data_IF_219484756599
#
_entry.id   IF_219484756599
#
_cell.length_a   1.000
_cell.length_b   1.000
_cell.length_c   1.000
_cell.angle_alpha   90.00
_cell.angle_beta   90.00
_cell.angle_gamma   90.00
#
_symmetry.space_group_name_H-M   'P 1'
#
loop_
_entity.id
_entity.type
_entity.pdbx_description
1 polymer ?
#
# COMPACT_ATOMS: atom_id res chain seq x y z
N UNK A 1 3.43 10.66 -29.35
CA UNK A 1 4.53 11.20 -28.30
C UNK A 1 4.10 10.20 -26.77
N UNK A 2 4.81 9.00 -26.54
CA UNK A 2 3.92 7.81 -25.77
C UNK A 2 3.93 8.88 -24.19
N UNK A 3 5.09 9.76 -23.74
CA UNK A 3 5.07 10.47 -22.53
C UNK A 3 3.87 11.22 -22.50
N UNK A 4 2.91 11.78 -23.48
CA UNK A 4 1.93 12.58 -23.29
C UNK A 4 0.55 11.69 -22.86
N UNK A 5 1.09 10.43 -23.79
CA UNK A 5 -0.07 9.56 -23.92
C UNK A 5 -0.05 8.73 -22.30
N UNK A 6 1.42 8.53 -21.76
CA UNK A 6 1.08 8.12 -20.73
C UNK A 6 0.55 8.72 -19.02
N UNK A 7 1.13 10.14 -19.24
CA UNK A 7 0.51 11.33 -18.52
C UNK A 7 -1.20 10.76 -18.62
N UNK A 8 -1.65 11.00 -19.88
CA UNK A 8 -3.64 11.03 -19.94
C UNK A 8 -4.00 9.78 -19.41
N UNK A 9 -3.30 8.76 -19.29
CA UNK A 9 -3.47 7.34 -19.33
C UNK A 9 -3.61 7.08 -17.73
N UNK A 10 -2.55 8.11 -17.15
CA UNK A 10 -2.10 7.75 -15.59
C UNK A 10 -2.99 8.45 -14.53
N UNK A 11 -3.33 9.53 -15.52
CA UNK A 11 -4.84 10.20 -14.85
C UNK A 11 -6.15 10.52 -15.27
N UNK A 12 -5.88 9.32 -15.85
CA UNK A 12 -7.27 8.70 -16.33
C UNK A 12 -8.38 8.28 -15.28
N UNK A 13 -9.81 8.77 -15.24
CA UNK A 13 -10.35 8.19 -14.37
C UNK A 13 -10.31 6.52 -14.08
N UNK A 14 -10.54 5.99 -15.68
CA UNK A 14 -10.68 4.62 -15.51
C UNK A 14 -9.13 3.90 -14.61
N UNK A 15 -8.32 4.05 -14.99
CA UNK A 15 -6.91 4.17 -14.41
C UNK A 15 -7.02 4.04 -13.20
N UNK A 16 -7.37 5.04 -12.25
CA UNK A 16 -7.76 5.54 -11.56
C UNK A 16 -8.75 4.49 -10.50
N UNK A 17 -9.83 4.15 -11.09
CA UNK A 17 -10.92 3.30 -10.81
C UNK A 17 -10.32 1.64 -10.80
N UNK A 18 -9.97 1.06 -11.61
CA UNK A 18 -8.92 -0.03 -11.69
C UNK A 18 -8.34 -0.21 -10.55
N UNK A 19 -7.37 0.65 -10.17
CA UNK A 19 -6.04 0.65 -8.86
C UNK A 19 -7.10 0.61 -7.60
N UNK A 20 -7.90 1.16 -7.62
CA UNK A 20 -9.02 1.51 -6.32
C UNK A 20 -9.62 0.01 -6.20
N UNK A 21 -10.48 -0.83 -7.46
CA UNK A 21 -10.41 -1.97 -7.42
C UNK A 21 -9.36 -3.13 -7.35
N UNK A 22 -8.67 -3.00 -7.82
CA UNK A 22 -7.05 -4.13 -6.92
C UNK A 22 -6.41 -3.86 -5.85
N UNK A 23 -6.68 -2.49 -5.18
CA UNK A 23 -6.76 -2.26 -3.48
C UNK A 23 -8.09 -2.75 -2.86
N UNK A 24 -8.99 -2.90 -3.26
CA UNK A 24 -10.02 -3.89 -2.83
C UNK A 24 -10.08 -4.54 -2.90
N UNK A 25 -10.20 -5.43 -3.96
CA UNK A 25 -10.17 -6.84 -4.08
C UNK A 25 -8.48 -7.38 -3.31
N UNK A 26 -7.40 -6.92 -3.63
CA UNK A 26 -6.32 -7.32 -2.43
C UNK A 26 -6.69 -7.79 -0.97
N UNK A 27 -7.45 -6.62 -0.60
CA UNK A 27 -7.73 -6.11 0.70
C UNK A 27 -8.94 -6.92 1.49
N UNK A 28 -9.60 -7.35 0.54
CA UNK A 28 -10.11 -8.50 0.85
C UNK A 28 -9.81 -10.03 0.73
N UNK A 29 -8.77 -10.02 -0.14
CA UNK A 29 -8.56 -11.34 -0.07
C UNK A 29 -7.39 -11.06 0.88
N UNK A 30 -6.91 -10.77 1.44
CA UNK A 30 -6.51 -10.53 2.62
C UNK A 30 -7.33 -10.89 4.25
N UNK A 31 -8.42 -10.01 3.78
CA UNK A 31 -8.94 -10.45 5.47
C UNK A 31 -9.25 -12.13 5.17
N UNK A 32 -9.80 -12.74 3.93
CA UNK A 32 -9.99 -13.89 3.55
C UNK A 32 -9.28 -15.12 4.09
N UNK A 33 -7.71 -14.75 3.56
CA UNK A 33 -6.71 -15.48 4.11
C UNK A 33 -6.77 -15.48 5.56
N UNK A 34 -6.50 -14.10 6.46
CA UNK A 34 -6.85 -14.18 7.74
C UNK A 34 -8.08 -14.80 8.50
N UNK A 35 -8.88 -14.73 8.02
CA UNK A 35 -10.22 -15.78 8.45
C UNK A 35 -9.75 -17.08 8.38
N UNK A 36 -9.34 -17.24 7.25
CA UNK A 36 -9.15 -18.62 6.84
C UNK A 36 -7.80 -19.53 7.80
N UNK A 37 -7.28 -18.95 7.86
CA UNK A 37 -5.89 -18.98 8.75
C UNK A 37 -6.31 -19.38 10.25
N UNK A 38 -7.14 -18.22 10.72
CA UNK A 38 -7.78 -18.15 11.70
C UNK A 38 -8.87 -19.51 12.10
N UNK A 39 -9.25 -20.12 11.12
CA UNK A 39 -10.27 -21.31 11.14
C UNK A 39 -9.18 -22.64 10.94
N UNK A 40 -7.84 -22.75 10.58
CA UNK A 40 -7.21 -23.47 10.05
C UNK A 40 -6.46 -24.19 11.65
N UNK A 41 -6.77 -25.32 11.81
CA UNK A 41 -6.01 -26.09 12.97
C UNK A 41 -4.28 -26.03 13.27
N UNK A 42 -3.94 -25.35 11.83
CA UNK A 42 -2.65 -24.76 11.82
C UNK A 42 -1.99 -23.74 11.91
N UNK A 43 -3.37 -22.70 11.92
CA UNK A 43 -3.20 -21.30 11.54
C UNK A 43 -2.37 -20.86 10.58
N UNK A 44 -2.71 -21.30 9.59
CA UNK A 44 -2.11 -21.29 8.08
C UNK A 44 -2.83 -21.51 7.04
N UNK A 45 -2.58 -20.16 6.36
CA UNK A 45 -3.89 -20.07 5.30
C UNK A 45 -3.17 -21.07 3.89
N UNK A 46 -3.92 -21.53 3.36
CA UNK A 46 -3.50 -22.65 1.70
C UNK A 46 -2.79 -21.26 0.92
N UNK A 47 -1.75 -22.03 0.46
CA UNK A 47 -0.87 -21.48 -0.18
C UNK A 47 -1.33 -21.21 -1.84
N UNK A 48 -2.32 -21.20 -2.02
CA UNK A 48 -3.25 -20.35 -3.11
C UNK A 48 -3.36 -18.74 -2.52
N UNK A 49 -3.46 -18.62 -1.45
CA UNK A 49 -3.50 -17.10 -0.93
C UNK A 49 -2.01 -16.47 -1.01
N UNK A 50 -0.52 -16.76 -0.67
CA UNK A 50 0.70 -16.65 -0.76
C UNK A 50 0.66 -16.52 -2.42
N UNK A 51 0.23 -17.16 -3.47
CA UNK A 51 0.70 -16.87 -4.53
C UNK A 51 -0.19 -15.31 -5.16
N UNK A 52 -1.19 -15.33 -4.69
CA UNK A 52 -2.39 -14.03 -5.07
C UNK A 52 -1.89 -13.01 -4.23
N UNK A 53 -0.67 -12.85 -3.26
CA UNK A 53 -0.30 -11.58 -2.67
C UNK A 53 1.16 -11.36 -3.83
N UNK A 54 1.44 -12.10 -3.82
CA UNK A 54 2.99 -11.87 -5.02
C UNK A 54 2.69 -11.40 -6.34
N UNK A 55 1.42 -11.70 -6.91
CA UNK A 55 1.04 -11.14 -7.76
C UNK A 55 0.64 -10.11 -7.27
N UNK A 56 -0.20 -9.42 -6.60
CA UNK A 56 -0.68 -8.01 -6.34
C UNK A 56 0.46 -7.38 -6.11
N UNK A 57 1.74 -7.82 -5.21
CA UNK A 57 2.97 -7.02 -4.96
C UNK A 57 3.29 -6.27 -6.33
N UNK A 58 3.72 -7.83 -7.01
CA UNK A 58 4.34 -7.26 -8.40
C UNK A 58 3.45 -6.40 -9.35
N UNK A 59 2.53 -6.55 -9.14
CA UNK A 59 1.21 -5.51 -9.81
C UNK A 59 1.45 -4.08 -9.13
N UNK A 60 1.64 -3.51 -8.39
CA UNK A 60 1.81 -2.95 -7.29
C UNK A 60 2.84 -2.07 -7.49
N UNK A 61 4.10 -3.17 -7.26
CA UNK A 61 5.09 -2.55 -7.78
C UNK A 61 5.31 -1.99 -9.27
N UNK A 62 5.30 -2.63 -10.43
CA UNK A 62 5.10 -2.18 -11.57
C UNK A 62 3.97 -1.06 -12.05
N UNK A 63 2.96 -0.56 -11.49
CA UNK A 63 2.25 0.71 -11.34
C UNK A 63 2.79 1.54 -10.97
N UNK A 64 3.44 1.41 -9.65
CA UNK A 64 4.66 2.37 -8.80
C UNK A 64 5.70 3.01 -9.74
N UNK A 65 6.27 1.93 -10.61
CA UNK A 65 7.48 2.06 -11.35
C UNK A 65 6.83 2.98 -12.43
N UNK A 66 6.01 2.65 -12.90
CA UNK A 66 5.14 3.18 -14.17
C UNK A 66 4.98 4.88 -13.28
N UNK A 67 4.34 4.94 -12.79
CA UNK A 67 4.12 6.67 -12.69
C UNK A 67 5.50 7.22 -12.15
N UNK A 68 6.76 6.43 -11.19
CA UNK A 68 8.24 7.33 -11.55
C UNK A 68 8.37 7.88 -12.81
N UNK A 69 8.34 6.81 -13.87
CA UNK A 69 8.94 6.89 -15.21
C UNK A 69 7.92 7.95 -15.92
N UNK A 70 6.55 8.49 -15.64
CA UNK A 70 5.54 9.58 -16.35
C UNK A 70 6.06 10.75 -15.44
N UNK A 71 5.71 10.73 -13.93
CA UNK A 71 6.09 11.63 -13.39
C UNK A 71 6.84 12.39 -13.13
N UNK A 72 8.21 11.80 -12.70
CA UNK A 72 9.86 12.15 -12.72
C UNK A 72 9.61 13.22 -11.53
N UNK A 73 10.30 13.93 -11.91
CA UNK A 73 10.58 15.48 -10.81
C UNK A 73 8.99 15.76 -10.19
N UNK A 74 7.86 15.62 -10.83
CA UNK A 74 6.68 16.39 -10.07
C UNK A 74 5.96 15.10 -9.17
N UNK A 75 6.47 13.88 -9.23
CA UNK A 75 6.41 12.55 -8.04
C UNK A 75 6.80 12.73 -7.14
N UNK A 76 8.16 13.85 -6.80
CA UNK A 76 8.89 14.00 -5.69
C UNK A 76 8.38 15.26 -5.21
N UNK A 77 8.12 16.39 -6.10
CA UNK A 77 8.21 17.89 -5.72
C UNK A 77 6.80 18.38 -5.56
N UNK A 78 5.85 17.34 -6.16
CA UNK A 78 4.36 17.90 -6.28
C UNK A 78 3.92 18.06 -5.16
N UNK A 79 2.34 19.14 -5.31
CA UNK A 79 1.38 19.08 -3.97
C UNK A 79 0.92 17.63 -3.53
N UNK A 80 1.26 16.00 -4.05
CA UNK A 80 1.20 15.02 -3.34
C UNK A 80 2.42 14.16 -3.36
N UNK A 81 3.31 14.82 -3.21
CA UNK A 81 4.61 14.17 -3.07
C UNK A 81 4.60 13.22 -1.52
N UNK A 82 3.74 13.92 -0.68
CA UNK A 82 4.05 13.16 0.52
C UNK A 82 3.24 11.76 0.66
N UNK A 83 2.14 11.74 -0.66
CA UNK A 83 0.94 10.52 -0.78
C UNK A 83 1.79 10.01 -1.45
N UNK A 84 2.50 10.48 -2.61
CA UNK A 84 3.73 9.18 -3.54
C UNK A 84 4.18 8.49 -2.54
N UNK A 85 5.29 9.40 -1.49
CA UNK A 85 6.25 8.78 -1.13
C UNK A 85 5.62 7.76 0.69
N UNK A 86 4.45 7.77 0.52
CA UNK A 86 3.43 7.11 1.48
C UNK A 86 3.75 5.46 0.59
N UNK A 87 3.26 6.06 -0.19
CA UNK A 87 2.95 4.61 -1.54
C UNK A 87 4.36 3.61 -1.73
N UNK A 88 4.86 4.60 -2.12
CA UNK A 88 6.64 3.66 -2.12
C UNK A 88 7.02 2.53 -1.35
N UNK A 89 6.61 3.61 0.21
CA UNK A 89 6.73 3.10 1.99
C UNK A 89 6.06 1.60 1.72
N UNK A 90 4.84 2.20 1.45
CA UNK A 90 4.03 0.63 1.48
C UNK A 90 4.62 -0.45 0.15
N UNK A 91 5.16 0.16 -1.25
CA UNK A 91 5.76 -0.91 -1.71
C UNK A 91 6.71 -1.52 -1.52
N UNK A 92 7.86 -0.63 -0.85
CA UNK A 92 9.48 -1.40 -0.44
C UNK A 92 8.88 -2.29 0.92
N UNK A 93 8.26 -1.92 1.69
CA UNK A 93 8.03 -2.66 2.87
C UNK A 93 6.79 -3.92 2.91
N UNK A 94 6.27 -3.69 1.36
CA UNK A 94 5.30 -4.93 0.74
C UNK A 94 6.96 -6.00 -0.10
N UNK A 95 7.64 -5.89 -0.81
CA UNK A 95 8.91 -6.25 -1.29
C UNK A 95 9.54 -6.56 -0.40
N UNK A 96 10.08 -6.42 0.90
CA UNK A 96 10.93 -6.59 1.66
C UNK A 96 9.94 -8.06 2.38
N UNK A 97 8.75 -7.60 2.91
CA UNK A 97 7.75 -8.78 3.43
C UNK A 97 8.00 -9.85 2.46
N UNK A 98 7.95 -10.04 0.89
CA UNK A 98 7.65 -11.21 0.04
C UNK A 98 9.52 -12.15 0.32
N UNK A 99 10.59 -10.95 0.06
CA UNK A 99 11.55 -11.09 0.08
C UNK A 99 11.80 -12.71 1.85
N UNK A 100 11.03 -11.87 2.47
CA UNK A 100 11.43 -12.53 3.45
C UNK A 100 10.55 -14.15 3.65
N UNK A 101 9.87 -13.80 2.87
CA UNK A 101 8.96 -15.04 2.88
C UNK A 101 9.84 -16.11 2.12
N UNK A 102 10.50 -15.50 1.07
CA UNK A 102 11.06 -16.80 -0.06
C UNK A 102 12.27 -17.21 0.83
N UNK A 103 13.01 -16.29 1.26
CA UNK A 103 14.25 -16.44 1.80
C UNK A 103 14.19 -17.33 3.28
N UNK A 104 13.49 -17.26 3.98
CA UNK A 104 13.38 -17.96 5.34
C UNK A 104 12.35 -18.89 4.13
N UNK A 105 13.13 -20.52 4.85
CA UNK A 105 12.57 -21.47 4.34
C UNK A 105 12.76 -22.69 6.10
N UNK A 106 13.56 -21.94 6.79
CA UNK A 106 13.92 -22.40 7.79
C UNK A 106 13.13 -22.35 9.65
N UNK A 107 12.61 -22.88 10.24
CA UNK A 107 12.24 -23.86 11.43
C UNK A 107 13.01 -22.96 12.76
N UNK A 108 13.24 -21.71 12.31
CA UNK A 108 13.26 -20.40 13.67
C UNK A 108 11.87 -19.62 14.09
N UNK A 109 12.04 -20.40 15.66
CA UNK A 109 10.50 -20.32 16.57
C UNK A 109 10.18 -18.31 16.14
N UNK A 110 11.75 -17.61 16.87
CA UNK A 110 11.81 -15.96 16.65
C UNK A 110 11.55 -15.71 15.13
N UNK A 111 11.57 -16.49 14.32
CA UNK A 111 11.38 -15.78 12.89
C UNK A 111 9.75 -15.86 12.34
N UNK A 112 8.93 -17.26 13.02
CA UNK A 112 7.68 -17.49 12.83
C UNK A 112 6.66 -16.24 13.53
N UNK A 113 7.30 -15.54 14.97
CA UNK A 113 6.92 -14.47 14.99
C UNK A 113 7.37 -13.10 14.34
N UNK A 114 7.93 -12.99 13.76
CA UNK A 114 8.26 -11.95 12.47
C UNK A 114 7.84 -11.88 11.64
N UNK A 115 7.18 -12.82 11.36
CA UNK A 115 6.38 -13.09 9.83
C UNK A 115 5.02 -12.96 10.56
N UNK A 116 4.33 -13.20 11.43
CA UNK A 116 2.96 -12.70 12.08
C UNK A 116 3.03 -11.38 12.29
N UNK A 117 4.20 -10.67 12.65
CA UNK A 117 4.41 -9.17 12.45
C UNK A 117 4.04 -8.30 11.79
N UNK A 118 5.30 -9.13 10.41
CA UNK A 118 5.04 -8.49 9.15
C UNK A 118 3.24 -8.65 8.29
N UNK A 119 2.22 -9.09 8.49
CA UNK A 119 1.07 -9.52 8.22
C UNK A 119 0.43 -7.83 8.98
N UNK A 120 0.85 -7.04 9.63
CA UNK A 120 0.41 -5.99 10.13
C UNK A 120 0.47 -5.01 9.13
N UNK A 121 1.99 -4.51 8.26
CA UNK A 121 2.67 -4.11 7.15
C UNK A 121 1.22 -4.24 6.12
N UNK A 122 0.85 -5.69 5.67
CA UNK A 122 -0.32 -5.29 4.86
C UNK A 122 -1.15 -4.88 5.04
N UNK A 123 -1.91 -4.25 6.18
CA UNK A 123 -3.03 -3.36 6.51
C UNK A 123 -2.77 -2.29 5.84
N UNK A 124 -1.48 -1.46 6.37
CA UNK A 124 -0.66 -0.13 5.50
C UNK A 124 -1.39 -0.02 4.12
N UNK A 125 -1.24 -1.29 2.96
CA UNK A 125 -2.04 -1.01 1.65
C UNK A 125 -3.27 -0.59 1.33
N UNK A 126 -4.45 -0.44 2.71
CA UNK A 126 -5.31 0.14 2.67
C UNK A 126 -5.43 1.52 2.37
N UNK A 127 -4.50 1.74 2.84
CA UNK A 127 -3.99 3.50 3.65
C UNK A 127 -3.81 3.95 1.63
N UNK A 128 -3.88 3.04 0.82
CA UNK A 128 -3.22 3.69 -0.31
C UNK A 128 -4.69 4.08 -1.43
N UNK A 129 -5.63 3.51 -0.70
CA UNK A 129 -6.94 4.05 -1.33
C UNK A 129 -6.98 5.54 -1.29
N UNK A 130 -6.72 5.88 0.29
CA UNK A 130 -6.20 7.72 0.28
C UNK A 130 -5.62 8.56 -0.64
N UNK A 131 -4.72 7.86 -1.68
CA UNK A 131 -4.17 8.47 -2.61
C UNK A 131 -5.26 8.93 -3.94
N UNK A 132 -6.28 7.76 -4.11
CA UNK A 132 -7.19 8.06 -5.63
C UNK A 132 -8.26 8.82 -4.95
N UNK A 133 -8.69 9.31 -3.33
CA UNK A 133 -9.64 9.85 -3.12
C UNK A 133 -9.02 11.52 -3.16
N UNK A 134 -9.62 11.87 -4.01
CA UNK A 134 -9.07 13.67 -3.70
C UNK A 134 -10.03 13.91 -2.79
N UNK A 135 -11.09 13.67 -2.98
CA UNK A 135 -11.58 14.48 -1.29
C UNK A 135 -11.16 14.20 0.06
N UNK A 136 -10.46 12.74 0.60
CA UNK A 136 -9.92 12.02 1.35
C UNK A 136 -8.57 12.53 1.52
N UNK A 137 -8.32 12.71 0.83
CA UNK A 137 -6.88 13.94 0.51
C UNK A 137 -6.76 15.33 1.05
N UNK A 138 -8.15 15.82 0.53
CA UNK A 138 -8.01 17.33 0.81
C UNK A 138 -8.79 17.05 2.46
N UNK A 139 -9.39 16.30 2.60
CA UNK A 139 -10.04 16.52 4.29
C UNK A 139 -8.82 16.17 5.56
N UNK A 140 -7.63 14.84 5.11
CA UNK A 140 -6.54 14.26 5.92
C UNK A 140 -6.28 15.82 6.14
N UNK A 141 -6.11 16.51 5.02
CA UNK A 141 -5.02 17.71 4.77
C UNK A 141 -5.51 18.90 5.77
N UNK A 142 -7.31 19.24 5.69
CA UNK A 142 -7.18 19.62 6.61
C UNK A 142 -7.33 19.65 7.85
N UNK A 143 -7.77 18.40 8.24
CA UNK A 143 -7.66 17.41 10.16
C UNK A 143 -5.89 17.80 10.31
N UNK A 144 -5.50 17.64 9.68
CA UNK A 144 -4.17 17.61 9.79
C UNK A 144 -3.48 19.45 10.26
N UNK A 145 -4.00 20.49 9.15
CA UNK A 145 -3.62 21.77 10.07
C UNK A 145 -4.53 22.51 11.29
N UNK A 146 -6.09 21.27 11.32
CA UNK A 146 -6.40 22.12 13.09
C UNK A 146 -5.51 21.31 13.47
N UNK A 147 -5.40 19.82 13.66
CA UNK A 147 -4.58 19.58 14.53
C UNK A 147 -3.08 20.05 14.76
N UNK A 148 -2.54 20.56 13.94
CA UNK A 148 -1.43 21.84 14.13
C UNK A 148 -1.61 22.79 14.26
N UNK A 149 -2.70 23.15 14.72
CA UNK A 149 -3.18 25.01 15.56
C UNK A 149 -3.50 24.60 16.89
N UNK A 150 -3.90 23.34 16.91
CA UNK A 150 -4.43 22.74 18.45
C UNK A 150 -3.62 22.76 19.31
N UNK A 151 -2.38 21.66 18.49
CA UNK A 151 -1.28 21.72 19.38
C UNK A 151 0.01 22.82 20.13
N UNK A 152 -0.51 23.88 19.48
CA UNK A 152 0.12 25.40 19.25
C UNK A 152 -0.69 25.94 20.89
N UNK A 153 -2.40 26.01 20.61
CA UNK A 153 -3.75 26.34 21.16
C UNK A 153 -3.12 25.54 22.84
N UNK A 154 -2.48 24.30 23.01
CA UNK A 154 -2.52 23.56 24.12
C UNK A 154 -1.18 23.99 24.64
N UNK A 155 -0.07 24.02 23.89
CA UNK A 155 1.35 24.28 24.44
C UNK A 155 0.96 25.57 24.95
N UNK A 156 0.43 26.94 24.30
CA UNK A 156 0.41 27.86 24.96
C UNK A 156 -0.77 28.10 26.44
N UNK A 157 -1.51 27.32 26.60
CA UNK A 157 -2.32 26.91 27.64
C UNK A 157 -1.97 26.52 28.87
#
# INVERSE_FOLDING_TARGET
>A
DWKILGEKFAHSGSFETACCILILSNTMIFGAEVQTAALSTTGEAPAVFQATEYIYTALFTLELVFRICVEKKRFYRGPFAAWNFVDCVIVSLSLIQVLVDVIVTSSNITFMRIVRMVRVIRVLRVLRVMRFVRALRILVFSVLNTVRSLIWTVLLL
#
